data_IF_582335262354
#
_entry.id   IF_582335262354
#
_cell.length_a   1.000
_cell.length_b   1.000
_cell.length_c   1.000
_cell.angle_alpha   90.00
_cell.angle_beta   90.00
_cell.angle_gamma   90.00
#
_symmetry.space_group_name_H-M   'P 1'
#
loop_
_entity.id
_entity.type
_entity.pdbx_description
1 polymer ?
#
# COMPACT_ATOMS: atom_id res chain seq x y z
N UNK A 1 3.62 22.86 -15.90
CA UNK A 1 2.64 22.66 -14.73
C UNK A 1 1.77 21.22 -15.28
N UNK A 2 1.14 21.46 -16.13
CA UNK A 2 -0.30 20.06 -16.77
C UNK A 2 0.44 19.24 -16.77
N UNK A 3 1.87 19.04 -18.01
CA UNK A 3 2.52 17.91 -17.85
C UNK A 3 2.98 17.27 -16.75
N UNK A 4 3.89 18.06 -15.67
CA UNK A 4 4.41 17.77 -14.53
C UNK A 4 3.08 17.34 -13.52
N UNK A 5 1.73 17.03 -13.28
CA UNK A 5 1.18 16.94 -12.81
C UNK A 5 0.68 15.57 -13.53
N UNK A 6 0.51 15.21 -14.52
CA UNK A 6 -0.09 13.80 -15.39
C UNK A 6 0.97 12.76 -15.14
N UNK A 7 2.19 13.04 -15.32
CA UNK A 7 3.45 12.17 -15.38
C UNK A 7 3.55 11.67 -13.61
N UNK A 8 3.63 12.63 -12.57
CA UNK A 8 3.53 12.22 -11.16
C UNK A 8 1.90 11.29 -11.29
N UNK A 9 0.73 11.94 -11.53
CA UNK A 9 0.02 10.92 -11.61
C UNK A 9 0.34 9.96 -11.60
N UNK A 10 -0.02 9.59 -13.03
CA UNK A 10 0.37 8.30 -13.56
C UNK A 10 1.29 7.58 -13.03
N UNK A 11 2.60 8.08 -12.44
CA UNK A 11 3.51 7.29 -11.61
C UNK A 11 3.35 7.13 -10.40
N UNK A 12 2.45 7.93 -9.91
CA UNK A 12 1.87 7.51 -8.31
C UNK A 12 0.65 6.56 -8.70
N UNK A 13 -0.06 6.61 -9.76
CA UNK A 13 -1.06 5.71 -9.77
C UNK A 13 -0.32 4.15 -10.01
N UNK A 14 0.71 4.05 -10.62
CA UNK A 14 0.76 2.57 -11.46
C UNK A 14 2.37 2.14 -10.03
N UNK A 15 2.65 3.23 -9.46
CA UNK A 15 3.48 2.92 -8.10
C UNK A 15 2.55 2.08 -7.00
N UNK A 16 1.36 2.95 -6.98
CA UNK A 16 0.43 2.20 -5.96
C UNK A 16 -0.13 1.26 -6.15
N UNK A 17 -0.37 0.91 -7.25
CA UNK A 17 -1.35 -0.13 -7.93
C UNK A 17 -2.55 -0.76 -7.14
N UNK A 18 -3.74 0.57 -7.56
CA UNK A 18 -4.90 0.38 -6.45
C UNK A 18 -5.68 -1.07 -6.94
N UNK A 19 -5.81 -1.34 -8.30
CA UNK A 19 -6.04 -2.51 -8.99
C UNK A 19 -5.83 -3.42 -8.77
N UNK A 20 -4.31 -3.61 -8.08
CA UNK A 20 -3.37 -5.03 -8.07
C UNK A 20 -4.22 -5.18 -6.31
N UNK A 21 -4.30 -3.88 -5.67
CA UNK A 21 -4.48 -4.04 -4.06
C UNK A 21 -5.77 -4.65 -3.93
N UNK A 22 -6.39 -4.74 -4.86
CA UNK A 22 -8.23 -4.98 -4.87
C UNK A 22 -8.49 -6.35 -3.94
N UNK A 23 -7.71 -7.52 -4.57
CA UNK A 23 -8.31 -8.85 -3.57
C UNK A 23 -7.21 -8.78 -2.89
N UNK A 24 -6.25 -7.77 -2.47
CA UNK A 24 -5.63 -7.92 -0.97
C UNK A 24 -6.63 -7.70 0.11
N UNK A 25 -7.50 -6.05 -0.65
CA UNK A 25 -7.90 -5.30 0.80
C UNK A 25 -9.49 -6.38 0.55
N UNK A 26 -10.05 -6.83 -0.50
CA UNK A 26 -10.89 -7.60 0.11
C UNK A 26 -10.82 -9.08 1.05
N UNK A 27 -9.90 -9.14 1.02
CA UNK A 27 -9.31 -10.69 2.02
C UNK A 27 -9.52 -10.23 3.10
N UNK A 28 -9.29 -8.96 3.46
CA UNK A 28 -9.29 -8.36 4.79
C UNK A 28 -10.74 -7.84 5.33
N UNK A 29 -10.89 -7.35 4.57
CA UNK A 29 -12.63 -7.32 4.80
C UNK A 29 -13.26 -7.99 4.60
N UNK A 30 -12.91 -9.33 4.32
CA UNK A 30 -13.94 -10.62 4.36
C UNK A 30 -14.64 -10.83 5.84
N UNK A 31 -13.78 -11.07 7.05
CA UNK A 31 -14.34 -11.39 7.94
C UNK A 31 -15.16 -10.05 8.87
N UNK A 32 -15.51 -8.60 8.14
CA UNK A 32 -15.97 -7.84 8.64
C UNK A 32 -17.40 -7.78 8.11
N UNK A 33 -18.26 -7.15 9.19
CA UNK A 33 -19.83 -7.21 8.15
C UNK A 33 -20.43 -5.92 7.45
N UNK A 34 -21.04 -5.99 6.19
CA UNK A 34 -20.71 -5.36 5.27
C UNK A 34 -20.96 -3.86 5.98
N UNK A 35 -22.09 -3.55 6.43
CA UNK A 35 -22.30 -2.09 7.01
C UNK A 35 -20.89 -1.47 7.96
N UNK A 36 -20.13 -2.04 8.17
CA UNK A 36 -18.77 -1.32 8.55
C UNK A 36 -17.65 -1.59 7.62
N UNK A 37 -17.65 -2.21 6.75
CA UNK A 37 -16.90 -1.87 5.53
C UNK A 37 -16.67 -0.60 4.75
N UNK A 38 -17.17 0.39 4.15
CA UNK A 38 -16.71 1.52 3.60
C UNK A 38 -15.99 2.51 5.10
N UNK A 39 -16.38 1.97 6.30
CA UNK A 39 -15.90 3.52 7.10
C UNK A 39 -14.47 2.56 7.24
N UNK A 40 -14.31 1.78 7.29
CA UNK A 40 -13.08 1.25 7.38
C UNK A 40 -11.97 1.32 5.68
N UNK A 41 -12.95 1.06 5.07
CA UNK A 41 -11.86 1.78 3.89
C UNK A 41 -11.53 3.05 3.75
N UNK A 42 -12.44 3.90 3.73
CA UNK A 42 -12.20 5.15 3.92
C UNK A 42 -11.49 5.46 4.60
N UNK A 43 -11.45 4.99 5.99
CA UNK A 43 -10.08 5.04 7.74
C UNK A 43 -8.75 4.58 6.98
N UNK A 44 -8.67 3.23 6.21
CA UNK A 44 -7.07 2.89 5.79
C UNK A 44 -6.47 4.00 4.53
N UNK A 45 -7.32 4.20 3.67
CA UNK A 45 -7.36 5.02 2.86
C UNK A 45 -6.77 6.35 3.35
N UNK A 46 -7.63 7.33 4.23
CA UNK A 46 -7.13 8.23 4.60
C UNK A 46 -6.26 8.09 5.75
N UNK A 47 -5.68 6.98 6.57
CA UNK A 47 -4.49 6.68 6.99
C UNK A 47 -2.98 6.61 6.12
N UNK A 48 -3.86 6.10 4.77
CA UNK A 48 -2.30 5.85 3.98
C UNK A 48 -2.31 7.13 2.83
N UNK A 49 -3.33 8.04 2.86
CA UNK A 49 -3.04 9.19 2.25
C UNK A 49 -2.32 10.18 3.59
N UNK A 50 -2.78 10.39 4.33
CA UNK A 50 -1.81 11.25 5.58
C UNK A 50 -0.65 10.69 5.76
N UNK A 51 -0.31 9.37 5.92
CA UNK A 51 1.21 9.04 6.06
C UNK A 51 1.88 9.37 5.01
N UNK A 52 1.43 8.97 4.10
CA UNK A 52 2.40 9.04 2.25
C UNK A 52 2.64 10.87 2.65
N UNK A 53 1.68 11.99 3.06
CA UNK A 53 1.72 13.26 2.68
C UNK A 53 2.69 13.59 3.86
N UNK A 54 2.92 12.85 4.96
CA UNK A 54 4.07 13.31 6.27
C UNK A 54 5.11 12.90 5.54
N UNK A 55 5.30 11.47 4.98
CA UNK A 55 6.58 11.44 4.21
C UNK A 55 7.13 11.91 3.69
N UNK A 56 6.08 12.59 2.40
CA UNK A 56 6.52 13.52 0.97
C UNK A 56 7.30 15.44 1.87
N UNK A 57 6.12 15.70 3.11
CA UNK A 57 6.65 17.04 3.43
C UNK A 57 7.83 16.50 4.11
N UNK A 58 7.80 15.47 5.70
CA UNK A 58 8.87 14.98 6.90
C UNK A 58 10.09 13.89 6.54
N UNK A 59 9.31 12.98 5.32
CA UNK A 59 10.00 11.54 5.76
C UNK A 59 11.76 11.82 5.71
N UNK A 60 12.45 12.80 5.13
CA UNK A 60 13.67 12.26 5.26
C UNK A 60 13.89 13.05 6.55
N UNK A 61 13.31 14.33 7.24
CA UNK A 61 14.31 14.33 8.09
C UNK A 61 13.32 13.33 9.61
N UNK A 62 12.26 12.64 9.52
CA UNK A 62 12.26 11.43 9.67
C UNK A 62 13.13 10.24 10.20
N UNK A 63 13.20 10.07 8.67
CA UNK A 63 14.57 8.71 8.80
C UNK A 63 15.70 8.98 8.83
N UNK A 64 16.21 10.43 8.81
CA UNK A 64 17.34 10.43 9.61
C UNK A 64 17.40 11.01 10.78
N UNK A 65 16.37 11.50 11.61
CA UNK A 65 16.01 11.90 12.92
C UNK A 65 16.16 10.17 13.95
N UNK A 66 15.75 9.03 13.14
CA UNK A 66 15.70 7.46 13.45
C UNK A 66 16.96 6.66 12.64
N UNK A 67 17.95 7.41 12.01
CA UNK A 67 19.08 6.81 11.58
C UNK A 67 18.46 5.84 10.89
N UNK A 68 17.45 5.96 10.01
CA UNK A 68 17.38 4.67 8.98
C UNK A 68 17.36 5.04 7.68
N UNK A 69 17.99 4.40 6.58
CA UNK A 69 18.10 4.46 5.74
C UNK A 69 17.23 4.04 4.76
N UNK A 70 16.60 5.06 3.74
CA UNK A 70 15.82 4.30 2.72
C UNK A 70 16.15 3.08 2.54
N UNK A 71 17.11 2.32 1.72
CA UNK A 71 17.61 0.83 1.98
C UNK A 71 16.31 0.00 2.69
N UNK A 72 16.96 0.29 4.28
CA UNK A 72 16.44 -0.62 5.14
C UNK A 72 14.78 -0.38 5.26
N UNK A 73 13.89 0.65 5.12
CA UNK A 73 12.66 0.86 5.09
C UNK A 73 12.42 -0.08 3.69
N UNK A 74 12.73 0.20 2.72
CA UNK A 74 12.63 -0.85 1.12
C UNK A 74 12.98 -2.23 1.68
N UNK A 75 13.77 -2.65 2.43
CA UNK A 75 14.07 -4.20 2.88
C UNK A 75 13.04 -4.69 3.87
N UNK A 76 12.66 -3.70 4.74
CA UNK A 76 11.52 -3.74 5.85
C UNK A 76 10.56 -4.21 5.07
N UNK A 77 9.95 -3.12 4.44
CA UNK A 77 8.36 -3.15 3.51
C UNK A 77 8.38 -4.24 2.72
N UNK A 78 9.66 -4.87 2.26
CA UNK A 78 9.60 -6.29 1.66
C UNK A 78 9.34 -7.25 1.88
N UNK A 79 9.60 -7.27 3.44
CA UNK A 79 9.59 -8.65 4.31
C UNK A 79 8.22 -8.37 5.25
N UNK A 80 6.89 -7.17 5.29
CA UNK A 80 6.26 -7.14 5.77
C UNK A 80 5.29 -7.73 4.24
N UNK A 81 5.41 -7.17 3.02
CA UNK A 81 4.28 -7.73 2.04
C UNK A 81 4.53 -8.83 1.91
N UNK A 82 5.92 -9.99 2.10
CA UNK A 82 6.08 -11.07 2.10
C UNK A 82 5.56 -11.68 3.10
N UNK A 83 5.20 -11.11 4.60
CA UNK A 83 4.91 -11.91 5.23
C UNK A 83 2.48 -12.07 4.86
N UNK A 84 2.84 -10.87 4.45
CA UNK A 84 0.86 -10.32 4.16
C UNK A 84 0.66 -11.61 2.70
N UNK A 85 1.66 -11.55 1.77
CA UNK A 85 1.67 -12.69 0.72
C UNK A 85 1.53 -14.18 0.85
N UNK A 86 2.60 -14.72 1.52
CA UNK A 86 2.43 -16.07 2.19
C UNK A 86 0.68 -15.94 2.98
N UNK A 87 0.72 -15.55 3.72
CA UNK A 87 -0.71 -15.47 4.69
C UNK A 87 -2.15 -15.05 3.59
N UNK A 88 -2.04 -14.80 2.46
CA UNK A 88 -3.25 -14.49 1.62
C UNK A 88 -3.22 -16.31 0.73
N UNK A 89 -2.08 -16.50 0.34
CA UNK A 89 -1.98 -18.40 -0.64
C UNK A 89 -2.26 -19.19 0.96
N UNK A 90 -2.06 -18.99 2.01
CA UNK A 90 -2.11 -19.82 2.82
C UNK A 90 -2.77 -19.71 4.17
N UNK A 91 -4.30 -19.63 3.73
CA UNK A 91 -5.12 -18.64 4.95
C UNK A 91 -5.20 -19.27 6.41
N UNK A 92 -4.89 -18.93 7.44
CA UNK A 92 -5.30 -19.85 8.61
C UNK A 92 -6.41 -19.84 8.99
N UNK A 93 -7.16 -20.88 10.25
CA UNK A 93 -8.02 -20.44 10.40
C UNK A 93 -8.67 -19.47 11.17
N UNK A 94 -7.71 -18.43 11.65
CA UNK A 94 -7.72 -17.35 12.07
C UNK A 94 -7.56 -15.91 11.64
N UNK A 95 -7.65 -16.05 9.93
CA UNK A 95 -7.46 -14.82 9.26
C UNK A 95 -6.41 -14.26 8.73
N UNK A 96 -6.05 -13.82 7.97
CA UNK A 96 -4.76 -13.29 7.54
C UNK A 96 -4.10 -12.24 8.59
N UNK A 97 -5.11 -12.08 9.72
CA UNK A 97 -4.37 -11.02 10.85
C UNK A 97 -3.90 -11.80 12.00
N UNK A 98 -4.79 -12.91 12.29
CA UNK A 98 -4.60 -13.87 13.13
C UNK A 98 -6.22 -13.15 14.41
N UNK A 99 -6.75 -14.50 15.28
CA UNK A 99 -7.49 -14.13 15.50
C UNK A 99 -7.28 -12.62 16.64
N UNK A 100 -8.29 -11.40 16.66
CA UNK A 100 -8.37 -10.11 18.03
C UNK A 100 -9.37 -11.20 18.38
N UNK A 101 -9.99 -11.37 19.45
CA UNK A 101 -10.93 -11.74 20.22
C UNK A 101 -11.35 -9.86 20.73
N UNK A 102 -12.67 -10.16 19.87
CA UNK A 102 -13.01 -8.50 20.01
C UNK A 102 -12.24 -6.98 19.75
N UNK A 103 -11.25 -7.04 19.26
CA UNK A 103 -10.54 -5.76 18.70
C UNK A 103 -10.96 -6.03 17.33
N UNK A 104 -10.98 -4.72 16.71
CA UNK A 104 -11.10 -3.92 15.25
C UNK A 104 -9.72 -4.76 14.88
N UNK A 105 -9.53 -5.11 13.24
CA UNK A 105 -8.21 -4.95 12.96
C UNK A 105 -7.30 -4.09 12.75
N UNK A 106 -6.91 -3.58 13.83
CA UNK A 106 -5.93 -2.51 14.16
C UNK A 106 -4.55 -1.89 14.55
N UNK A 107 -3.92 -3.49 14.06
CA UNK A 107 -2.99 -3.23 14.96
C UNK A 107 -1.20 -3.69 13.92
N UNK A 108 -2.10 -3.70 12.76
CA UNK A 108 -0.88 -4.04 11.20
C UNK A 108 -1.77 -2.62 10.05
N UNK A 109 -1.06 -1.51 10.14
CA UNK A 109 -1.81 -0.77 9.13
C UNK A 109 -1.72 -1.04 7.81
N UNK A 110 -2.68 -1.51 7.12
CA UNK A 110 -2.76 -1.83 5.77
C UNK A 110 -2.29 -1.16 4.51
N UNK A 111 -2.75 0.21 5.53
CA UNK A 111 -2.00 1.56 4.71
C UNK A 111 -0.18 1.02 4.90
N UNK A 112 0.35 0.32 5.72
CA UNK A 112 1.89 0.30 5.29
C UNK A 112 1.73 -1.62 5.74
N UNK A 113 2.04 -2.39 4.59
CA UNK A 113 2.49 -1.76 3.58
C UNK A 113 1.86 -1.53 2.22
N UNK A 114 0.77 -2.24 1.89
CA UNK A 114 0.07 -2.48 0.92
C UNK A 114 -0.31 -1.23 -0.08
N UNK A 115 -0.57 -0.01 0.59
CA UNK A 115 -0.86 1.35 -0.19
C UNK A 115 0.38 2.66 0.15
N UNK A 116 0.84 2.71 1.55
CA UNK A 116 1.97 3.13 1.57
C UNK A 116 3.50 2.21 1.48
N UNK A 117 2.96 1.71 0.19
CA UNK A 117 4.69 0.62 -0.14
C UNK A 117 5.81 1.34 -0.35
N UNK A 118 6.99 0.45 -0.24
CA UNK A 118 8.17 1.32 -0.47
C UNK A 118 8.45 1.62 -1.33
N UNK A 119 7.52 1.53 -2.82
CA UNK A 119 7.72 2.32 -4.50
C UNK A 119 7.44 3.36 -3.94
N UNK A 120 6.07 3.80 -3.30
CA UNK A 120 4.93 4.59 -3.25
C UNK A 120 5.63 6.18 -2.10
N UNK A 121 6.61 5.25 -1.13
CA UNK A 121 7.74 6.25 0.00
C UNK A 121 8.89 6.53 -0.87
N UNK A 122 9.38 5.43 -1.72
CA UNK A 122 10.57 6.09 -2.24
C UNK A 122 10.23 7.46 -3.15
N UNK A 123 9.07 7.05 -3.87
CA UNK A 123 8.59 7.96 -4.99
C UNK A 123 8.36 9.48 -4.46
N UNK A 124 7.58 9.16 -3.21
CA UNK A 124 7.15 10.96 -2.21
C UNK A 124 8.72 11.45 -1.88
N UNK A 125 9.67 10.16 -1.42
CA UNK A 125 10.70 11.13 -1.11
C UNK A 125 11.59 11.81 -2.04
N UNK A 126 11.38 11.30 -3.47
CA UNK A 126 12.27 11.54 -4.56
C UNK A 126 11.47 12.99 -4.76
N UNK A 127 9.71 13.52 -4.84
CA UNK A 127 9.44 14.76 -4.87
C UNK A 127 9.63 15.36 -3.91
N UNK A 128 9.90 15.30 -2.39
CA UNK A 128 10.38 15.83 -1.74
C UNK A 128 11.81 16.34 -1.81
N UNK A 129 12.53 16.52 -3.25
CA UNK A 129 13.52 17.17 -3.63
C UNK A 129 13.31 18.14 -4.56
N UNK A 130 12.14 18.16 -5.18
CA UNK A 130 12.07 19.10 -6.28
C UNK A 130 11.98 20.51 -5.73
N UNK A 131 11.35 21.51 -6.66
CA UNK A 131 11.47 22.85 -5.64
C UNK A 131 10.31 22.99 -4.97
N UNK A 132 10.16 24.39 -4.47
CA UNK A 132 8.92 24.54 -3.40
C UNK A 132 7.87 24.43 -4.54
N UNK A 133 8.05 25.57 -5.56
CA UNK A 133 6.99 25.73 -6.48
C UNK A 133 6.15 24.75 -7.32
N UNK A 134 6.69 23.04 -7.40
CA UNK A 134 5.65 22.32 -7.51
C UNK A 134 5.07 21.55 -6.42
N UNK A 135 5.83 21.60 -5.21
CA UNK A 135 5.18 20.96 -3.72
C UNK A 135 3.24 20.37 -4.01
N UNK A 136 2.63 22.12 -4.20
CA UNK A 136 1.22 22.02 -4.72
C UNK A 136 0.87 20.85 -5.66
N UNK A 137 1.42 20.87 -6.88
CA UNK A 137 1.08 19.45 -8.22
C UNK A 137 1.58 18.43 -7.69
N UNK A 138 2.27 17.94 -6.41
CA UNK A 138 2.84 16.67 -6.14
C UNK A 138 1.27 16.63 -5.40
N UNK A 139 1.17 17.25 -3.79
CA UNK A 139 0.07 17.15 -3.39
C UNK A 139 -1.31 17.24 -3.85
N UNK A 140 -1.94 17.93 -5.24
CA UNK A 140 -2.66 17.44 -6.13
C UNK A 140 -2.86 16.02 -6.51
N UNK A 141 -1.98 15.70 -7.07
CA UNK A 141 -1.16 14.37 -7.77
C UNK A 141 -2.03 13.31 -6.66
N UNK A 142 -1.07 13.50 -5.67
CA UNK A 142 -1.14 12.55 -4.57
C UNK A 142 -2.66 12.18 -3.73
N UNK A 143 -3.43 13.51 -3.96
CA UNK A 143 -4.75 13.59 -3.89
C UNK A 143 -5.86 13.21 -4.45
N UNK A 144 -5.77 13.25 -5.83
CA UNK A 144 -6.07 12.60 -7.13
C UNK A 144 -6.27 11.12 -7.41
N UNK A 145 -5.02 10.19 -6.82
CA UNK A 145 -4.85 9.18 -6.90
C UNK A 145 -5.24 8.52 -5.35
N UNK A 146 -5.48 9.35 -3.98
CA UNK A 146 -6.62 9.38 -3.00
C UNK A 146 -7.63 9.20 -3.27
N UNK A 147 -8.45 9.83 -4.71
CA UNK A 147 -9.71 9.62 -4.76
C UNK A 147 -9.78 8.43 -5.68
N UNK A 148 -9.07 8.03 -6.28
CA UNK A 148 -8.74 6.81 -7.10
C UNK A 148 -8.55 5.74 -6.18
N UNK A 149 -8.04 5.61 -5.43
CA UNK A 149 -8.32 4.79 -4.19
C UNK A 149 -9.40 4.40 -3.76
N UNK A 150 -10.54 5.41 -3.50
CA UNK A 150 -11.04 5.43 -2.36
C UNK A 150 -12.69 5.21 -3.43
N UNK A 151 -12.38 5.24 -4.77
CA UNK A 151 -13.30 5.02 -6.05
C UNK A 151 -12.96 3.30 -6.05
N UNK A 152 -11.95 2.94 -6.42
CA UNK A 152 -11.32 1.41 -6.75
C UNK A 152 -11.86 0.78 -5.74
N UNK A 153 -11.29 0.99 -4.06
CA UNK A 153 -12.05 0.25 -3.05
C UNK A 153 -13.41 0.28 -2.48
N UNK A 154 -14.06 1.02 -2.58
CA UNK A 154 -15.47 1.26 -2.84
C UNK A 154 -16.08 0.53 -3.99
N UNK A 155 -15.72 0.45 -4.74
CA UNK A 155 -15.90 -0.56 -5.89
C UNK A 155 -15.68 -1.76 -5.87
N UNK A 156 -14.97 -2.28 -5.16
CA UNK A 156 -14.24 -3.20 -4.55
C UNK A 156 -15.51 -4.84 -3.75
N UNK A 157 -16.63 -3.75 -3.24
CA UNK A 157 -17.19 -4.45 -2.70
C UNK A 157 -18.39 -4.76 -3.61
N UNK A 158 -18.68 -4.25 -4.61
CA UNK A 158 -19.39 -5.00 -5.81
C UNK A 158 -19.09 -5.82 -6.68
N UNK A 159 -18.05 -5.82 -6.93
CA UNK A 159 -17.04 -6.75 -7.39
C UNK A 159 -16.93 -8.39 -6.09
N UNK A 160 -16.75 -8.21 -4.80
CA UNK A 160 -16.96 -8.98 -4.23
C UNK A 160 -18.61 -9.43 -4.47
N UNK A 161 -19.59 -9.12 -4.32
CA UNK A 161 -20.82 -9.58 -4.69
C UNK A 161 -20.99 -10.10 -6.27
N UNK A 162 -20.61 -10.05 -7.01
CA UNK A 162 -21.13 -10.10 -8.64
C UNK A 162 -19.78 -11.20 -8.42
N UNK A 163 -19.06 -11.76 -8.15
CA UNK A 163 -17.85 -12.60 -8.50
C UNK A 163 -17.82 -13.99 -7.61
N UNK A 164 -18.51 -13.70 -6.07
CA UNK A 164 -18.77 -14.86 -5.41
C UNK A 164 -17.55 -15.77 -4.32
N UNK A 165 -17.59 -15.88 -3.71
CA UNK A 165 -16.75 -16.60 -2.42
C UNK A 165 -15.67 -17.14 -3.04
N UNK A 166 -16.18 -17.73 -3.50
CA UNK A 166 -15.02 -18.55 -4.19
C UNK A 166 -14.14 -18.08 -5.97
N UNK A 167 -14.35 -17.40 -6.04
CA UNK A 167 -13.87 -16.78 -7.27
C UNK A 167 -12.61 -15.49 -6.17
N UNK A 168 -13.30 -15.01 -5.47
CA UNK A 168 -12.41 -14.28 -4.65
C UNK A 168 -11.69 -15.00 -4.41
N UNK A 169 -11.60 -16.49 -3.47
CA UNK A 169 -10.69 -16.95 -2.84
C UNK A 169 -9.49 -17.53 -4.04
N UNK A 170 -10.04 -17.60 -5.20
CA UNK A 170 -8.75 -18.12 -6.26
C UNK A 170 -8.27 -16.88 -6.59
N UNK A 171 -8.71 -15.31 -6.45
CA UNK A 171 -7.89 -14.67 -7.01
C UNK A 171 -7.14 -13.82 -6.12
N UNK A 172 -7.50 -14.31 -4.88
CA UNK A 172 -6.94 -13.74 -3.71
C UNK A 172 -5.46 -14.34 -3.25
N UNK A 173 -5.67 -15.87 -3.75
CA UNK A 173 -4.37 -16.86 -4.07
C UNK A 173 -3.65 -16.68 -5.20
N UNK A 174 -4.00 -16.06 -6.12
CA UNK A 174 -3.20 -15.74 -8.03
C UNK A 174 -2.10 -14.27 -6.90
N UNK A 175 -3.51 -13.85 -6.35
CA UNK A 175 -2.60 -12.46 -5.62
C UNK A 175 -1.50 -12.34 -5.13
N UNK A 176 -1.64 -13.49 -4.20
CA UNK A 176 -0.59 -13.84 -2.47
C UNK A 176 0.57 -13.78 -3.77
N UNK A 177 0.66 -14.78 -4.84
CA UNK A 177 1.36 -15.35 -5.34
C UNK A 177 2.33 -14.41 -5.88
N UNK A 178 1.43 -13.58 -6.97
CA UNK A 178 1.96 -12.25 -7.86
C UNK A 178 3.14 -11.22 -6.62
N UNK A 179 2.09 -11.03 -5.03
CA UNK A 179 2.88 -10.27 -3.96
C UNK A 179 3.93 -10.73 -3.61
N UNK A 180 3.90 -12.11 -3.45
CA UNK A 180 5.48 -12.94 -2.96
C UNK A 180 6.43 -12.72 -4.11
N UNK A 181 6.45 -13.18 -5.20
CA UNK A 181 7.15 -12.71 -6.35
C UNK A 181 7.66 -11.19 -6.37
N UNK A 182 6.78 -10.21 -6.30
CA UNK A 182 7.11 -8.35 -6.08
C UNK A 182 7.76 -8.29 -5.19
N UNK A 183 7.60 -9.01 -3.83
CA UNK A 183 8.17 -8.79 -1.96
C UNK A 183 9.87 -9.27 -2.18
N UNK A 184 9.48 -10.33 -3.19
CA UNK A 184 11.49 -11.47 -3.55
C UNK A 184 12.15 -9.99 -4.38
N UNK A 185 11.30 -9.69 -5.06
CA UNK A 185 11.92 -8.69 -6.40
C UNK A 185 12.65 -7.51 -5.60
N UNK A 186 11.62 -6.83 -4.65
CA UNK A 186 11.84 -5.79 -3.74
C UNK A 186 13.05 -5.95 -3.05
N UNK A 187 13.20 -6.93 -2.60
CA UNK A 187 14.33 -7.06 -1.64
C UNK A 187 15.55 -7.25 -1.65
N UNK A 188 15.41 -8.14 -3.03
CA UNK A 188 16.75 -8.44 -4.01
C UNK A 188 17.02 -6.94 -4.14
N UNK A 189 16.26 -5.97 -4.53
CA UNK A 189 16.55 -4.53 -5.48
C UNK A 189 17.02 -4.03 -4.21
N UNK A 190 16.60 -3.94 -2.73
CA UNK A 190 17.34 -3.02 -1.80
C UNK A 190 18.46 -3.56 -1.11
N UNK A 191 18.95 -5.47 -1.33
CA UNK A 191 20.38 -5.88 -1.17
C UNK A 191 21.16 -4.99 -1.99
N UNK A 192 20.88 -5.48 -3.28
CA UNK A 192 21.80 -4.95 -4.27
C UNK A 192 22.01 -3.19 -4.24
N UNK A 193 21.11 -2.45 -3.65
CA UNK A 193 21.68 -1.26 -3.71
C UNK A 193 22.09 -1.28 -2.30
N UNK A 194 21.95 -1.91 -1.35
CA UNK A 194 23.16 -2.02 0.23
C UNK A 194 24.20 -2.40 -0.16
N UNK A 195 24.56 -3.13 -0.86
CA UNK A 195 25.93 -3.66 -1.81
C UNK A 195 26.67 -3.05 -2.19
N UNK A 196 25.75 -2.28 -3.10
CA UNK A 196 26.79 -0.86 -3.62
C UNK A 196 27.03 0.37 -2.87
N UNK A 197 26.66 0.18 -1.81
CA UNK A 197 26.94 1.47 -0.28
C UNK A 197 27.82 0.93 0.55
N UNK A 198 28.16 -0.04 0.38
CA UNK A 198 29.66 -0.85 0.91
C UNK A 198 30.94 -0.84 -0.18
#
# INVERSE_FOLDING_TARGET
>A
MTQDFFQTFILLLLVTDPFGNVPLFASVLNPVPPSRRPRIVVRECAIAFVLLLIFMFFGRHFLAALHLSEVALRIGGSVILLLISIRMIFPHPDGVLGRTDGGEPFIVPLAIPALAGPSALATVLLFSRESTGEVLVHVAALAAVGVVWLAVFLSAEKLQKVLGPQVMTAFERLMGLILTAMSVEMLLGGIREFVKTL
#
